data_IF_832348993364
#
_entry.id   IF_832348993364
#
_cell.length_a   1.000
_cell.length_b   1.000
_cell.length_c   1.000
_cell.angle_alpha   90.00
_cell.angle_beta   90.00
_cell.angle_gamma   90.00
#
_symmetry.space_group_name_H-M   'P 1'
#
loop_
_entity.id
_entity.type
_entity.pdbx_description
1 polymer ?
#
# COMPACT_ATOMS: atom_id res chain seq x y z
N UNK A 1 15.99 -17.06 -15.58
CA UNK A 1 15.26 -15.83 -14.92
C UNK A 1 15.95 -14.55 -14.75
N UNK A 2 15.19 -13.64 -15.26
CA UNK A 2 15.74 -12.53 -14.41
C UNK A 2 14.30 -12.14 -13.10
N UNK A 3 14.70 -12.29 -11.64
CA UNK A 3 14.06 -11.52 -10.51
C UNK A 3 13.89 -10.47 -10.89
N UNK A 4 12.01 -9.78 -11.34
CA UNK A 4 12.39 -8.01 -11.28
C UNK A 4 12.02 -8.00 -10.04
N UNK A 5 12.99 -7.23 -9.05
CA UNK A 5 12.21 -6.73 -7.79
C UNK A 5 12.27 -5.52 -7.33
N UNK A 6 11.11 -5.51 -7.01
CA UNK A 6 10.80 -3.60 -6.43
C UNK A 6 11.39 -3.30 -5.28
N UNK A 7 11.71 -1.82 -4.88
CA UNK A 7 12.06 -1.42 -3.65
C UNK A 7 11.01 0.36 -3.63
N UNK A 8 10.33 0.18 -2.60
CA UNK A 8 9.25 1.55 -2.53
C UNK A 8 10.17 2.15 -1.27
N UNK A 9 10.68 3.72 -1.88
CA UNK A 9 11.42 4.35 -0.81
C UNK A 9 10.27 4.93 -0.49
N UNK A 10 9.82 5.61 0.72
CA UNK A 10 8.54 6.12 1.60
C UNK A 10 9.51 7.10 2.00
N UNK A 11 9.22 8.55 1.93
CA UNK A 11 9.81 9.67 2.06
C UNK A 11 9.24 10.45 2.29
N UNK A 12 8.97 11.63 3.33
CA UNK A 12 8.14 12.75 3.76
C UNK A 12 6.45 11.65 3.54
N UNK A 13 6.46 10.44 4.42
CA UNK A 13 5.17 10.09 4.06
C UNK A 13 4.66 9.90 5.60
N UNK A 14 3.08 9.46 5.32
CA UNK A 14 2.31 8.83 6.48
C UNK A 14 1.64 8.38 5.70
N UNK A 15 0.79 6.96 6.51
CA UNK A 15 0.04 6.55 5.93
C UNK A 15 -1.60 7.62 6.62
N UNK A 16 -2.06 8.20 6.96
CA UNK A 16 -2.93 9.44 6.62
C UNK A 16 -2.69 10.53 6.20
N UNK A 17 -1.71 10.59 5.63
CA UNK A 17 -1.86 11.75 4.46
C UNK A 17 -1.82 11.01 2.86
N UNK A 18 -1.05 10.10 2.77
CA UNK A 18 -1.58 8.83 1.78
C UNK A 18 -2.97 8.39 1.80
N UNK A 19 -3.81 7.97 2.68
CA UNK A 19 -5.48 7.88 2.86
C UNK A 19 -6.21 9.40 2.37
N UNK A 20 -5.67 10.87 2.57
CA UNK A 20 -6.15 11.86 2.66
C UNK A 20 -5.82 12.42 0.73
N UNK A 21 -4.62 11.74 0.51
CA UNK A 21 -4.48 12.20 -0.43
C UNK A 21 -5.36 11.58 -1.48
N UNK A 22 -5.83 9.81 -1.12
CA UNK A 22 -6.20 8.94 -2.12
C UNK A 22 -8.31 9.64 -1.82
N UNK A 23 -8.25 9.71 -1.32
CA UNK A 23 -9.76 10.44 -1.17
C UNK A 23 -10.02 11.84 -1.34
N UNK A 24 -9.32 12.73 -1.65
CA UNK A 24 -9.41 14.18 -2.29
C UNK A 24 -9.12 13.92 -3.78
N UNK A 25 -8.32 12.60 -4.05
CA UNK A 25 -8.33 11.89 -6.09
C UNK A 25 -9.66 11.66 -5.92
N UNK A 26 -10.37 10.44 -5.44
CA UNK A 26 -11.64 10.00 -5.71
C UNK A 26 -12.80 10.91 -5.75
N UNK A 27 -12.56 11.89 -4.46
CA UNK A 27 -13.44 12.94 -4.51
C UNK A 27 -13.49 13.95 -5.59
N UNK A 28 -12.26 14.09 -6.09
CA UNK A 28 -12.41 15.28 -7.72
C UNK A 28 -12.87 14.34 -8.82
N UNK A 29 -13.00 12.92 -8.38
CA UNK A 29 -13.28 12.34 -9.64
C UNK A 29 -14.70 11.95 -9.91
N UNK A 30 -15.04 11.89 -8.92
CA UNK A 30 -16.75 12.18 -8.32
C UNK A 30 -17.31 13.20 -9.11
N UNK A 31 -16.75 14.26 -8.17
CA UNK A 31 -17.13 16.02 -9.19
C UNK A 31 -17.19 16.06 -10.50
N UNK A 32 -15.88 15.33 -10.90
CA UNK A 32 -15.81 15.33 -12.55
C UNK A 32 -16.90 14.79 -13.50
N UNK A 33 -17.44 13.90 -12.38
CA UNK A 33 -18.65 12.65 -13.06
C UNK A 33 -17.44 11.63 -13.75
N UNK A 34 -16.62 11.49 -13.33
CA UNK A 34 -15.58 10.08 -13.50
C UNK A 34 -15.97 8.89 -12.98
N UNK A 35 -16.39 9.26 -11.76
CA UNK A 35 -16.85 8.06 -11.03
C UNK A 35 -18.51 8.16 -9.94
N UNK A 36 -18.97 7.21 -10.03
CA UNK A 36 -20.25 7.25 -9.44
C UNK A 36 -19.50 7.25 -7.67
N UNK A 37 -20.63 7.53 -6.62
CA UNK A 37 -20.34 7.42 -5.42
C UNK A 37 -20.36 5.58 -5.19
N UNK A 38 -21.48 5.15 -6.21
CA UNK A 38 -21.27 3.79 -5.62
C UNK A 38 -20.28 2.97 -6.48
N UNK A 39 -19.42 3.40 -7.17
CA UNK A 39 -18.21 2.64 -7.56
C UNK A 39 -16.99 2.61 -6.74
N UNK A 40 -17.01 3.49 -5.50
CA UNK A 40 -16.47 3.57 -4.15
C UNK A 40 -16.28 2.33 -3.64
N UNK A 41 -15.50 1.70 -3.43
CA UNK A 41 -14.70 0.47 -2.71
C UNK A 41 -13.30 0.35 -2.44
N UNK A 42 -12.80 -0.89 -1.40
CA UNK A 42 -11.53 -0.97 -0.89
C UNK A 42 -11.38 -1.01 -2.42
N UNK A 43 -11.06 -1.48 -3.33
CA UNK A 43 -10.59 -1.79 -4.57
C UNK A 43 -9.96 -0.09 -5.23
N UNK A 44 -11.13 0.17 -5.05
CA UNK A 44 -11.03 1.99 -6.18
C UNK A 44 -9.76 2.72 -5.19
N UNK A 45 -10.22 2.37 -4.07
CA UNK A 45 -8.98 2.93 -2.43
C UNK A 45 -7.93 2.86 -2.37
N UNK A 46 -7.69 1.31 -2.34
CA UNK A 46 -6.03 1.14 -3.12
C UNK A 46 -5.74 1.24 -4.18
N UNK A 47 -6.17 1.27 -5.30
CA UNK A 47 -6.13 1.66 -6.97
C UNK A 47 -5.34 3.36 -6.45
N UNK A 48 -5.88 4.19 -6.34
CA UNK A 48 -5.83 5.22 -5.37
C UNK A 48 -4.36 5.93 -4.34
N UNK A 49 -4.17 4.89 -3.87
CA UNK A 49 -2.82 4.81 -2.71
C UNK A 49 -1.84 5.05 -4.02
N UNK A 50 -0.36 5.40 -3.00
CA UNK A 50 0.72 5.53 -3.39
C UNK A 50 1.51 4.24 -3.53
N UNK A 51 1.25 3.22 -2.79
CA UNK A 51 1.30 2.07 -2.97
C UNK A 51 0.66 1.32 -4.05
N UNK A 52 -0.44 1.70 -5.01
CA UNK A 52 -1.22 0.95 -5.82
C UNK A 52 -0.72 0.32 -7.02
N UNK A 53 0.95 0.49 -7.13
CA UNK A 53 1.29 -0.46 -8.26
C UNK A 53 2.12 -1.99 -7.56
N UNK A 54 1.69 -1.88 -6.41
CA UNK A 54 3.12 -3.18 -5.55
C UNK A 54 1.49 -3.84 -4.89
N UNK A 55 1.73 -4.96 -4.72
CA UNK A 55 0.76 -6.13 -3.93
C UNK A 55 1.41 -5.53 -2.44
N UNK A 56 0.24 -5.84 -1.55
CA UNK A 56 0.07 -5.36 -0.09
C UNK A 56 1.41 -6.40 0.70
N UNK A 57 1.91 -5.62 1.53
CA UNK A 57 3.24 -6.41 2.61
C UNK A 57 2.37 -7.72 3.03
N UNK A 58 3.35 -8.63 2.52
CA UNK A 58 3.22 -9.65 4.02
C UNK A 58 3.30 -9.66 5.23
N UNK A 59 4.83 -9.65 5.22
CA UNK A 59 5.31 -9.36 6.69
C UNK A 59 5.64 -7.85 6.79
N UNK A 60 5.84 -6.97 7.63
CA UNK A 60 5.94 -5.91 8.41
C UNK A 60 7.34 -5.98 9.09
N UNK A 61 8.44 -5.94 8.59
CA UNK A 61 9.43 -5.81 10.16
C UNK A 61 9.98 -4.61 10.97
N UNK A 62 9.93 -4.45 11.87
CA UNK A 62 10.24 -3.45 12.39
C UNK A 62 11.21 -3.33 13.41
N UNK A 63 12.19 -3.00 13.63
CA UNK A 63 13.23 -3.05 14.45
C UNK A 63 13.52 -2.18 15.79
N UNK A 64 14.24 -2.12 16.92
CA UNK A 64 14.56 -1.09 17.64
C UNK A 64 13.54 -1.47 18.66
N UNK A 65 13.18 -2.59 18.43
CA UNK A 65 12.02 -2.94 19.93
C UNK A 65 10.61 -1.76 20.53
N UNK A 66 10.45 -1.28 19.35
CA UNK A 66 9.09 -0.48 19.34
C UNK A 66 7.91 -1.39 18.82
N UNK A 67 6.94 -1.27 19.70
CA UNK A 67 5.76 -2.49 18.97
C UNK A 67 4.80 -1.20 18.91
N UNK A 68 4.64 -0.34 17.98
CA UNK A 68 3.59 0.38 16.73
C UNK A 68 4.04 0.48 15.48
N UNK A 69 3.63 0.36 15.14
CA UNK A 69 3.04 0.99 13.60
C UNK A 69 3.71 2.44 12.99
N UNK A 70 3.52 3.47 14.06
CA UNK A 70 3.91 5.02 13.83
C UNK A 70 3.28 5.63 12.39
N UNK A 71 2.47 5.12 12.20
CA UNK A 71 1.78 6.00 10.82
C UNK A 71 2.19 5.50 9.57
N UNK A 72 2.38 4.01 9.57
CA UNK A 72 3.57 3.67 8.10
C UNK A 72 2.30 2.10 7.87
N UNK A 73 1.79 2.65 6.36
CA UNK A 73 1.09 1.11 5.56
C UNK A 73 -0.07 1.13 6.15
N UNK A 74 -0.67 1.55 6.82
CA UNK A 74 -1.56 1.20 7.70
C UNK A 74 -2.71 0.71 6.82
N UNK A 75 -3.39 1.20 5.72
CA UNK A 75 -4.21 0.23 4.86
C UNK A 75 -4.04 -1.34 4.25
N UNK A 76 -2.71 -1.23 3.66
CA UNK A 76 -2.06 -2.20 3.13
C UNK A 76 -1.08 -3.45 4.19
N UNK A 77 -1.19 -2.92 5.50
CA UNK A 77 -0.87 -3.92 6.23
C UNK A 77 -1.88 -4.42 7.46
N UNK A 78 -2.86 -4.32 6.99
CA UNK A 78 -4.82 -5.39 6.84
C UNK A 78 -4.40 -6.34 7.07
N UNK A 79 -3.87 -7.20 6.40
CA UNK A 79 -3.53 -8.66 6.34
C UNK A 79 -2.35 -8.64 6.59
N UNK A 80 -1.43 -7.86 6.94
CA UNK A 80 0.28 -8.29 7.33
C UNK A 80 0.42 -8.85 8.39
N UNK A 81 1.63 -9.83 8.38
CA UNK A 81 1.93 -10.29 9.64
C UNK A 81 3.48 -9.02 10.16
N UNK A 82 3.14 -8.58 11.39
CA UNK A 82 4.03 -7.64 12.33
C UNK A 82 4.77 -8.73 12.91
N UNK A 83 5.86 -8.00 12.49
CA UNK A 83 7.46 -8.59 13.38
C UNK A 83 8.34 -7.07 14.45
N UNK A 84 8.04 -7.61 15.21
CA UNK A 84 9.29 -6.41 16.24
C UNK A 84 10.44 -7.32 16.48
N UNK A 85 11.40 -6.69 16.14
CA UNK A 85 12.64 -6.82 16.33
C UNK A 85 13.48 -6.12 17.53
N UNK A 86 14.13 -6.65 18.46
CA UNK A 86 14.85 -5.79 19.16
C UNK A 86 16.22 -5.24 18.56
N UNK A 87 16.55 -5.61 17.60
CA UNK A 87 17.97 -5.05 17.27
C UNK A 87 17.42 -3.61 16.58
N UNK A 88 19.12 -3.21 16.49
CA UNK A 88 18.61 -1.36 15.96
C UNK A 88 19.12 -2.00 14.61
N UNK A 89 18.19 -0.83 13.55
CA UNK A 89 18.09 -0.75 11.90
C UNK A 89 19.98 -0.84 11.59
N UNK A 90 20.63 -0.61 12.17
CA UNK A 90 22.12 -0.52 11.51
C UNK A 90 22.74 -1.56 12.03
N UNK A 91 22.08 -2.61 12.73
CA UNK A 91 22.85 -4.13 13.10
C UNK A 91 21.75 -5.30 12.74
N UNK A 92 20.88 -4.32 11.88
CA UNK A 92 19.77 -5.75 11.57
C UNK A 92 20.66 -6.38 10.13
N UNK A 93 20.93 -8.13 10.36
CA UNK A 93 21.19 -8.89 9.24
C UNK A 93 20.59 -9.50 8.66
N UNK A 94 21.42 -10.56 8.22
CA UNK A 94 21.06 -11.96 7.42
C UNK A 94 19.89 -12.31 8.15
N UNK A 95 20.39 -12.87 9.73
CA UNK A 95 19.93 -13.93 10.25
C UNK A 95 18.80 -13.46 11.17
N UNK A 96 18.78 -12.05 11.34
CA UNK A 96 17.31 -11.60 11.57
C UNK A 96 16.39 -11.32 10.59
N UNK A 97 16.58 -11.29 9.08
CA UNK A 97 15.98 -11.37 8.03
C UNK A 97 15.30 -12.70 8.33
N UNK A 98 16.00 -13.84 8.42
CA UNK A 98 15.39 -15.58 8.09
C UNK A 98 14.65 -15.56 9.45
N UNK A 99 15.08 -14.85 10.67
CA UNK A 99 14.40 -15.10 11.73
C UNK A 99 12.82 -14.34 11.47
N UNK A 100 12.69 -13.35 10.68
CA UNK A 100 11.46 -12.69 10.67
C UNK A 100 10.83 -13.87 9.55
N UNK A 101 11.38 -14.11 8.40
CA UNK A 101 10.86 -14.96 7.29
C UNK A 101 10.15 -16.07 8.00
N UNK A 102 10.93 -16.90 9.09
CA UNK A 102 10.48 -18.17 9.56
C UNK A 102 9.26 -17.77 10.31
N UNK A 103 9.03 -16.92 10.78
CA UNK A 103 7.87 -16.29 11.70
C UNK A 103 7.00 -16.48 10.88
N UNK A 104 7.18 -15.46 9.99
CA UNK A 104 5.96 -15.44 9.45
C UNK A 104 5.50 -16.57 8.26
N UNK A 105 6.07 -17.47 8.18
CA UNK A 105 6.24 -18.76 7.76
C UNK A 105 5.45 -19.75 8.66
N UNK A 106 5.58 -19.48 10.04
CA UNK A 106 4.89 -20.58 11.13
C UNK A 106 3.47 -19.78 11.74
N UNK A 107 3.29 -18.51 11.57
CA UNK A 107 2.26 -18.29 11.48
C UNK A 107 1.00 -17.99 10.00
N UNK A 108 1.64 -17.88 9.07
CA UNK A 108 0.50 -17.66 7.91
C UNK A 108 -0.59 -18.45 7.41
N UNK A 109 -0.41 -19.46 8.25
CA UNK A 109 -1.64 -20.66 8.00
C UNK A 109 -2.75 -20.13 9.01
N UNK A 110 -2.35 -19.38 9.59
CA UNK A 110 -3.94 -19.23 10.79
C UNK A 110 -4.48 -17.76 10.19
N UNK A 111 -3.80 -17.10 9.78
CA UNK A 111 -4.66 -15.49 9.38
C UNK A 111 -5.19 -16.36 7.90
N UNK A 112 -4.29 -17.34 7.02
CA UNK A 112 -5.51 -17.59 5.71
C UNK A 112 -6.59 -18.32 6.07
N UNK A 113 -6.44 -19.03 7.00
CA UNK A 113 -8.29 -19.67 7.48
C UNK A 113 -8.51 -18.46 8.02
N UNK A 114 -8.75 -17.50 8.78
CA UNK A 114 -8.96 -16.09 9.26
C UNK A 114 -9.64 -15.26 7.74
N UNK A 115 -8.76 -15.35 7.25
CA UNK A 115 -9.30 -14.17 6.06
C UNK A 115 -10.20 -14.66 4.96
N UNK A 116 -10.28 -16.32 4.72
CA UNK A 116 -11.18 -16.84 3.87
C UNK A 116 -12.55 -17.26 4.42
N UNK A 117 -12.38 -16.80 5.65
CA UNK A 117 -13.74 -16.80 6.54
C UNK A 117 -14.41 -15.58 6.49
N UNK A 118 -13.40 -14.23 6.20
CA UNK A 118 -13.66 -13.02 6.80
C UNK A 118 -13.98 -11.99 5.73
N UNK A 119 -13.32 -12.04 4.57
CA UNK A 119 -13.38 -11.58 3.37
C UNK A 119 -13.52 -12.03 1.73
N UNK A 120 -14.65 -11.45 1.18
CA UNK A 120 -14.41 -11.96 -0.09
C UNK A 120 -12.95 -11.78 -1.17
N UNK A 121 -12.79 -12.24 -1.79
CA UNK A 121 -11.55 -12.01 -3.07
C UNK A 121 -11.93 -11.01 -3.80
N UNK A 122 -11.62 -9.96 -3.51
CA UNK A 122 -11.54 -8.64 -4.55
C UNK A 122 -11.11 -8.31 -5.85
N UNK A 123 -11.74 -8.69 -6.75
CA UNK A 123 -11.90 -9.12 -8.03
C UNK A 123 -11.19 -7.64 -8.68
N UNK A 124 -10.33 -7.76 -9.91
CA UNK A 124 -10.42 -6.45 -10.62
C UNK A 124 -11.96 -6.34 -11.16
N UNK A 125 -12.40 -4.55 -10.81
CA UNK A 125 -14.05 -4.56 -11.81
C UNK A 125 -12.89 -4.58 -12.95
N UNK A 126 -14.54 -4.94 -14.08
CA UNK A 126 -14.40 -4.83 -15.31
C UNK A 126 -15.32 -3.47 -15.44
N UNK A 127 -15.58 -2.31 -14.36
CA UNK A 127 -15.86 -0.82 -14.26
C UNK A 127 -15.19 -0.03 -15.37
N UNK A 128 -15.42 0.06 -16.45
CA UNK A 128 -14.67 0.82 -17.71
C UNK A 128 -14.55 2.41 -17.30
N UNK A 129 -16.01 2.92 -16.17
CA UNK A 129 -15.32 4.07 -15.71
C UNK A 129 -14.59 4.32 -14.95
N UNK A 130 -14.17 3.56 -13.72
CA UNK A 130 -13.40 3.16 -13.11
C UNK A 130 -11.83 3.09 -13.99
N UNK A 131 -12.08 2.44 -14.69
CA UNK A 131 -10.31 2.10 -15.24
C UNK A 131 -10.10 3.63 -16.08
N UNK A 132 -11.25 4.33 -16.58
CA UNK A 132 -10.97 5.52 -17.03
C UNK A 132 -10.28 6.53 -15.66
N UNK A 133 -11.10 6.45 -14.72
CA UNK A 133 -10.73 7.33 -13.82
C UNK A 133 -9.50 7.38 -13.40
N UNK A 134 -9.05 5.36 -12.88
CA UNK A 134 -7.79 5.09 -12.96
C UNK A 134 -6.68 5.74 -13.61
N UNK A 135 -6.83 5.83 -15.14
CA UNK A 135 -6.16 6.54 -16.23
C UNK A 135 -6.02 7.89 -15.54
N UNK A 136 -6.93 8.47 -15.53
CA UNK A 136 -6.33 10.26 -15.41
C UNK A 136 -6.00 10.69 -14.29
N UNK A 137 -6.22 9.58 -13.26
CA UNK A 137 -5.98 9.67 -11.53
C UNK A 137 -4.25 9.81 -12.21
N UNK A 138 -3.52 8.55 -12.84
CA UNK A 138 -2.15 8.50 -13.16
C UNK A 138 -1.81 9.57 -13.76
N UNK A 139 -2.46 10.07 -14.85
CA UNK A 139 -1.66 11.65 -15.37
C UNK A 139 -1.85 12.63 -14.59
N UNK A 140 -2.87 12.92 -13.38
CA UNK A 140 -2.66 13.91 -12.93
C UNK A 140 -1.53 14.03 -11.83
N UNK A 141 -1.17 12.64 -11.00
CA UNK A 141 -0.13 12.32 -10.29
C UNK A 141 1.42 12.85 -11.29
N UNK A 142 1.67 12.06 -12.79
CA UNK A 142 2.51 12.55 -13.75
C UNK A 142 2.99 14.04 -13.51
N UNK A 143 1.73 14.39 -14.13
CA UNK A 143 1.61 16.39 -14.26
C UNK A 143 1.86 16.86 -13.03
N UNK A 144 1.25 16.58 -11.79
CA UNK A 144 1.78 17.59 -10.76
C UNK A 144 3.41 17.00 -10.71
N UNK A 145 4.24 15.95 -10.66
CA UNK A 145 5.38 15.41 -10.42
C UNK A 145 5.89 16.42 -11.56
N UNK A 146 5.60 16.60 -12.95
CA UNK A 146 6.07 17.45 -13.54
C UNK A 146 6.58 18.73 -12.99
N UNK A 147 5.22 19.88 -12.80
CA UNK A 147 5.34 21.14 -12.07
C UNK A 147 6.46 21.18 -10.83
N UNK A 148 6.34 19.84 -10.32
CA UNK A 148 7.29 20.24 -9.14
C UNK A 148 8.44 20.32 -9.61
N UNK A 149 8.99 19.63 -10.75
CA UNK A 149 10.35 19.32 -11.27
C UNK A 149 10.57 20.59 -11.82
N UNK A 150 9.51 21.36 -12.71
CA UNK A 150 10.09 22.93 -13.38
C UNK A 150 10.30 23.87 -12.13
N UNK A 151 9.52 24.10 -10.97
CA UNK A 151 9.73 24.76 -9.91
C UNK A 151 10.85 24.49 -9.42
N UNK A 152 11.62 23.49 -9.02
CA UNK A 152 13.05 23.44 -8.66
C UNK A 152 13.33 23.88 -9.13
N UNK A 153 13.84 24.68 -10.42
CA UNK A 153 15.26 24.36 -11.32
C UNK A 153 14.90 26.55 -11.30
#
# INVERSE_FOLDING_TARGET
>A
MIFSGRVNVCIAYTAQDELRRAFVTIAHGVQKGLLATTDINEYLISRCLDSRFSNDPDLLIRTSGETRLSDFLLWQCSKCYIYFDKVLWPNFDYWNLCKAIYFYQQNQMSLKRLNENCLAEEKPTDNENVLEFLRWADEERLESLRRMSETVC
#
